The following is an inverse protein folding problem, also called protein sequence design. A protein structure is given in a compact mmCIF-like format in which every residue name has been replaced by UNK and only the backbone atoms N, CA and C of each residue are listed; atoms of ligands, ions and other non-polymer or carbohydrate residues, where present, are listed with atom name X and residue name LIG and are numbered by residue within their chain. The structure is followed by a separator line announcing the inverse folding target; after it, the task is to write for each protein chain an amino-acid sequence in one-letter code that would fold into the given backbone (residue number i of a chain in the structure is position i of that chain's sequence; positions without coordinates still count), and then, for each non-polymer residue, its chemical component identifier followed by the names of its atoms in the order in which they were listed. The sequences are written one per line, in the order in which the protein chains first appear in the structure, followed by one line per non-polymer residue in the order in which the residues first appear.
data_IF_538270276945
#
_entry.id   IF_538270276945
#
_cell.length_a   1.000
_cell.length_b   1.000
_cell.length_c   1.000
_cell.angle_alpha   90.00
_cell.angle_beta   90.00
_cell.angle_gamma   90.00
#
_symmetry.space_group_name_H-M   'P 1'
#
loop_
_entity.id
_entity.type
_entity.pdbx_description
1 polymer ?
#
# COMPACT_ATOMS: atom_id res chain seq x y z
N UNK A 1 0.17 21.81 -15.98
CA UNK A 1 -0.03 20.59 -15.37
C UNK A 1 -0.08 19.49 -16.32
N UNK A 2 0.59 18.21 -16.94
CA UNK A 2 0.33 17.73 -17.80
C UNK A 2 -1.03 16.67 -17.13
N UNK A 3 -1.94 16.12 -18.38
CA UNK A 3 -3.15 15.26 -17.59
C UNK A 3 -2.80 14.04 -18.53
N UNK A 4 -3.11 13.21 -17.11
CA UNK A 4 -3.03 11.34 -16.98
C UNK A 4 -3.61 11.39 -18.96
N UNK A 5 -3.02 10.52 -19.39
CA UNK A 5 -3.62 9.23 -20.04
C UNK A 5 -4.16 7.93 -19.80
N UNK A 6 -3.03 7.37 -18.42
CA UNK A 6 -3.57 5.94 -18.42
C UNK A 6 -2.15 5.82 -17.24
N UNK A 7 -2.85 4.89 -16.27
CA UNK A 7 -1.68 4.28 -15.34
C UNK A 7 -1.80 2.67 -15.74
N UNK A 8 -0.56 2.13 -16.39
CA UNK A 8 -0.16 1.44 -16.67
C UNK A 8 0.85 0.82 -15.88
N UNK A 9 1.03 -0.64 -15.93
CA UNK A 9 1.78 -1.84 -14.88
C UNK A 9 3.06 -1.53 -15.47
N UNK A 10 3.90 -1.37 -14.27
CA UNK A 10 5.13 -1.41 -14.73
C UNK A 10 5.87 -2.67 -14.99
N UNK A 11 5.25 -3.95 -14.86
CA UNK A 11 5.54 -5.26 -15.59
C UNK A 11 3.89 -5.90 -16.25
N UNK A 12 4.33 -6.64 -16.95
CA UNK A 12 3.23 -7.52 -17.23
C UNK A 12 2.89 -8.46 -16.64
N UNK A 13 1.60 -9.20 -16.44
CA UNK A 13 1.22 -10.42 -15.92
C UNK A 13 1.79 -10.24 -14.76
N UNK A 14 1.39 -9.08 -13.52
CA UNK A 14 1.21 -9.14 -12.13
C UNK A 14 0.37 -9.18 -11.29
N UNK A 15 -0.06 -9.20 -10.31
CA UNK A 15 -1.27 -8.98 -9.66
C UNK A 15 -1.00 -9.19 -7.81
N UNK A 16 -1.62 -7.97 -7.57
CA UNK A 16 -1.83 -7.16 -6.01
C UNK A 16 -2.57 -7.90 -5.39
N UNK A 17 -2.23 -8.56 -4.46
CA UNK A 17 -3.04 -8.88 -3.30
C UNK A 17 -2.64 -8.23 -2.23
N UNK A 18 -3.88 -7.07 -1.69
CA UNK A 18 -3.66 -6.23 -0.80
C UNK A 18 -4.74 -7.05 0.25
N UNK A 19 -4.19 -7.21 1.56
CA UNK A 19 -4.90 -7.86 2.28
C UNK A 19 -4.59 -7.06 4.03
N UNK A 20 -5.67 -6.37 4.53
CA UNK A 20 -5.91 -6.26 5.47
C UNK A 20 -6.05 -7.76 6.74
N UNK A 21 -4.92 -7.45 7.23
CA UNK A 21 -5.00 -8.81 7.79
C UNK A 21 -5.58 -8.81 9.23
N UNK A 22 -5.78 -7.87 9.53
CA UNK A 22 -6.68 -7.42 11.06
C UNK A 22 -7.46 -6.17 11.27
N UNK A 23 -8.56 -6.05 12.16
CA UNK A 23 -8.56 -5.03 12.85
C UNK A 23 -8.37 -4.44 13.71
N UNK A 24 -6.87 -5.08 14.40
CA UNK A 24 -6.64 -5.00 16.05
C UNK A 24 -4.76 -3.44 15.38
N UNK A 25 -5.13 -2.96 16.26
CA UNK A 25 -3.92 -1.95 16.44
C UNK A 25 -3.99 -1.93 17.67
N UNK A 26 -2.25 -1.85 18.13
CA UNK A 26 -1.12 -1.59 19.24
C UNK A 26 -1.43 0.32 19.43
N UNK A 27 -2.01 1.02 18.14
CA UNK A 27 -2.30 2.17 18.73
C UNK A 27 -3.55 2.57 18.81
N UNK A 28 -3.90 3.65 19.19
CA UNK A 28 -5.38 4.66 19.10
C UNK A 28 -5.33 5.36 18.85
N UNK A 29 -4.56 5.82 17.48
CA UNK A 29 -4.47 7.06 16.66
C UNK A 29 -6.09 7.91 16.71
N UNK A 30 -5.83 9.26 16.99
CA UNK A 30 -7.15 10.02 17.21
C UNK A 30 -8.20 10.08 15.43
N UNK A 31 -7.11 9.93 14.79
CA UNK A 31 -7.81 10.28 12.96
C UNK A 31 -7.83 9.14 12.99
N UNK A 32 -7.78 7.68 12.95
CA UNK A 32 -7.89 6.46 12.82
C UNK A 32 -9.66 5.74 13.35
N UNK A 33 -10.15 5.63 12.27
CA UNK A 33 -11.29 5.04 12.54
C UNK A 33 -10.95 3.51 13.23
N UNK A 34 -12.24 3.76 14.50
CA UNK A 34 -12.23 2.62 15.73
C UNK A 34 -12.54 1.27 15.14
N UNK A 35 -12.97 0.90 14.00
CA UNK A 35 -12.69 -0.37 13.33
C UNK A 35 -11.63 -0.79 13.21
N UNK A 36 -10.68 0.15 12.69
CA UNK A 36 -9.38 -0.44 12.85
C UNK A 36 -8.45 -0.90 13.67
N UNK A 37 -8.88 -0.49 15.10
CA UNK A 37 -8.16 -0.62 16.34
C UNK A 37 -9.18 -1.61 17.03
N UNK A 38 -10.51 -1.64 17.08
CA UNK A 38 -11.14 -1.80 18.03
C UNK A 38 -11.04 -3.47 18.47
N UNK A 39 -10.41 -4.39 17.63
CA UNK A 39 -10.07 -5.54 17.36
C UNK A 39 -11.18 -6.65 17.60
N UNK A 40 -12.54 -5.75 16.69
CA UNK A 40 -13.38 -7.38 16.76
C UNK A 40 -13.51 -8.09 15.56
N UNK A 41 -12.44 -8.18 14.94
CA UNK A 41 -11.83 -9.54 13.97
C UNK A 41 -10.61 -9.94 14.01
N UNK A 42 -10.24 -10.56 15.31
CA UNK A 42 -9.04 -11.47 15.19
C UNK A 42 -9.28 -12.34 14.50
N UNK A 43 -8.55 -12.25 13.56
CA UNK A 43 -8.56 -13.49 12.41
C UNK A 43 -7.63 -14.64 12.92
N UNK A 44 -8.72 -15.39 14.39
CA UNK A 44 -8.10 -16.63 14.86
C UNK A 44 -8.46 -17.86 14.13
N UNK A 45 -8.59 -17.50 12.73
CA UNK A 45 -9.01 -18.78 11.60
C UNK A 45 -8.11 -20.04 11.61
N UNK A 46 -8.33 -21.09 11.29
CA UNK A 46 -7.52 -21.78 11.09
C UNK A 46 -6.84 -21.25 9.90
N UNK A 47 -4.96 -21.54 9.93
CA UNK A 47 -3.86 -20.60 9.74
C UNK A 47 -3.80 -21.83 7.89
N UNK A 48 -4.36 -22.55 8.59
CA UNK A 48 -4.30 -24.04 7.47
C UNK A 48 -4.88 -23.64 5.83
N UNK A 49 -7.01 -23.28 6.60
CA UNK A 49 -7.78 -22.88 5.61
C UNK A 49 -7.13 -21.29 4.96
N UNK A 50 -6.71 -20.70 5.92
CA UNK A 50 -5.88 -19.54 5.08
C UNK A 50 -5.20 -19.70 3.55
N UNK A 51 -3.91 -20.65 4.47
CA UNK A 51 -3.08 -20.85 3.44
C UNK A 51 -3.52 -21.46 2.19
N UNK A 52 -4.52 -22.77 2.12
CA UNK A 52 -4.54 -22.94 1.58
C UNK A 52 -5.61 -22.44 0.05
N UNK A 53 -6.60 -21.44 0.60
CA UNK A 53 -7.30 -20.52 0.18
C UNK A 53 -6.28 -19.89 -0.92
N UNK A 54 -5.17 -19.41 0.11
CA UNK A 54 -4.30 -18.22 -0.72
C UNK A 54 -3.60 -19.17 -1.59
N UNK A 55 -2.97 -20.23 -1.88
CA UNK A 55 -2.59 -21.76 -2.53
C UNK A 55 -4.18 -21.44 -3.96
N UNK A 56 -5.12 -21.57 -3.72
CA UNK A 56 -6.11 -21.73 -4.66
C UNK A 56 -6.25 -20.00 -5.36
N UNK A 57 -6.24 -19.01 -4.85
CA UNK A 57 -5.86 -17.79 -5.41
C UNK A 57 -4.71 -17.73 -6.33
N UNK A 58 -3.32 -18.12 -5.60
CA UNK A 58 -2.35 -17.97 -6.59
C UNK A 58 -2.42 -18.84 -8.05
N UNK A 59 -2.68 -20.21 -7.99
CA UNK A 59 -3.03 -21.51 -8.98
C UNK A 59 -4.02 -20.74 -9.90
N UNK A 60 -5.05 -20.27 -9.37
CA UNK A 60 -5.81 -19.15 -10.14
C UNK A 60 -5.72 -18.38 -11.50
N UNK A 61 -4.37 -17.40 -10.70
CA UNK A 61 -4.25 -16.59 -11.57
C UNK A 61 -2.93 -17.38 -12.31
N UNK A 62 -2.04 -18.02 -12.31
CA UNK A 62 -1.34 -18.61 -12.27
C UNK A 62 -1.70 -19.44 -13.85
N UNK A 63 -2.67 -19.84 -14.25
CA UNK A 63 -3.43 -20.85 -15.05
C UNK A 63 -3.71 -19.46 -15.86
N UNK A 64 -4.08 -18.18 -15.92
CA UNK A 64 -4.39 -17.38 -16.47
C UNK A 64 -3.32 -16.88 -16.65
N UNK A 65 -1.89 -17.34 -16.84
CA UNK A 65 -0.97 -17.20 -17.18
C UNK A 65 -0.46 -15.13 -15.98
N UNK A 66 -0.73 -15.41 -15.17
CA UNK A 66 0.26 -14.61 -14.30
C UNK A 66 1.09 -14.61 -13.42
N UNK A 67 2.36 -14.20 -13.64
CA UNK A 67 3.59 -14.80 -13.24
C UNK A 67 4.49 -14.23 -12.20
N UNK A 68 3.78 -12.88 -11.77
CA UNK A 68 4.98 -12.49 -10.54
C UNK A 68 3.57 -11.70 -9.46
N UNK A 69 3.60 -11.65 -8.12
CA UNK A 69 2.32 -11.69 -7.43
C UNK A 69 3.09 -10.48 -6.24
N UNK A 70 2.27 -9.47 -5.93
CA UNK A 70 2.15 -8.71 -4.63
C UNK A 70 1.90 -8.71 -3.50
N UNK A 71 2.32 -9.53 -2.64
CA UNK A 71 1.38 -9.50 -1.16
C UNK A 71 1.93 -8.34 -0.16
N UNK A 72 0.48 -7.30 -0.32
CA UNK A 72 0.83 -6.23 0.08
C UNK A 72 0.07 -6.31 1.39
N UNK A 73 0.64 -6.00 2.78
CA UNK A 73 -0.08 -6.54 4.11
C UNK A 73 -0.43 -4.98 5.08
N UNK A 74 -1.68 -5.05 5.63
CA UNK A 74 -1.95 -4.18 5.79
C UNK A 74 -3.34 -4.53 7.12
N UNK A 75 -4.10 -3.13 7.74
CA UNK A 75 -4.95 -3.67 8.68
C UNK A 75 -4.68 -2.49 10.00
N UNK A 76 -5.09 -2.99 10.85
CA UNK A 76 -4.81 -2.38 11.69
C UNK A 76 -3.18 -2.45 12.85
N UNK A 77 -2.87 -3.15 13.12
CA UNK A 77 -0.96 -3.51 13.06
C UNK A 77 -1.34 -4.92 12.30
N UNK A 78 -0.11 -5.22 11.35
CA UNK A 78 -0.19 -6.00 10.44
C UNK A 78 0.92 -7.15 11.60
N UNK A 79 1.73 -6.77 12.04
CA UNK A 79 3.23 -7.41 12.29
C UNK A 79 2.69 -8.18 13.76
N UNK A 80 1.52 -7.44 14.11
CA UNK A 80 0.92 -8.21 15.22
C UNK A 80 0.12 -9.34 14.77
N UNK A 81 0.07 -9.96 13.62
CA UNK A 81 -0.40 -10.62 13.55
C UNK A 81 -0.51 -12.45 13.52
N UNK A 82 -0.96 -13.23 14.30
CA UNK A 82 -0.48 -14.34 14.30
C UNK A 82 -0.04 -15.11 13.35
N UNK A 83 -1.18 -15.12 11.90
CA UNK A 83 -0.38 -16.09 11.17
C UNK A 83 0.44 -15.43 9.80
N UNK A 84 1.19 -14.28 10.55
CA UNK A 84 1.89 -13.42 9.66
C UNK A 84 2.85 -14.39 8.95
N UNK A 85 3.50 -14.98 9.53
CA UNK A 85 4.73 -15.70 9.42
C UNK A 85 4.92 -17.18 8.48
N UNK A 86 3.61 -17.52 8.99
CA UNK A 86 2.99 -18.57 8.50
C UNK A 86 2.43 -18.47 6.61
N UNK A 87 1.67 -17.37 6.50
CA UNK A 87 1.08 -16.75 5.41
C UNK A 87 2.62 -16.53 4.59
N UNK A 88 3.24 -15.58 4.64
CA UNK A 88 4.37 -15.15 4.17
C UNK A 88 5.25 -15.81 3.89
N UNK A 89 5.88 -16.85 4.58
CA UNK A 89 6.79 -18.26 3.79
C UNK A 89 5.87 -19.13 2.76
N UNK A 90 4.00 -19.32 3.24
CA UNK A 90 3.86 -20.11 2.42
C UNK A 90 3.48 -19.26 1.03
N UNK A 91 3.17 -18.03 0.81
CA UNK A 91 3.54 -16.95 -0.55
C UNK A 91 4.79 -17.22 -1.17
N UNK A 92 5.83 -16.58 -0.58
CA UNK A 92 7.02 -17.10 -0.80
C UNK A 92 7.56 -18.51 -1.67
N UNK A 93 7.71 -19.67 -0.91
CA UNK A 93 6.90 -20.69 -1.88
C UNK A 93 6.22 -20.83 -3.39
N UNK A 94 5.77 -20.66 -3.59
CA UNK A 94 4.27 -20.53 -4.09
C UNK A 94 5.02 -19.46 -5.91
N UNK A 95 5.30 -18.90 -5.19
CA UNK A 95 5.75 -17.31 -6.40
C UNK A 95 7.25 -17.57 -7.41
N UNK A 96 7.20 -16.69 -8.40
CA UNK A 96 8.33 -16.89 -8.90
C UNK A 96 9.43 -15.97 -8.36
N UNK A 97 10.38 -15.62 -8.16
CA UNK A 97 11.53 -14.37 -7.63
C UNK A 97 13.07 -14.66 -8.97
N UNK A 98 13.00 -13.96 -8.73
CA UNK A 98 12.88 -12.02 -8.34
C UNK A 98 11.48 -11.55 -9.51
N UNK A 99 10.71 -11.04 -8.56
CA UNK A 99 9.58 -10.50 -9.73
C UNK A 99 8.26 -10.47 -8.81
N UNK A 100 7.72 -11.41 -7.54
CA UNK A 100 7.63 -11.30 -6.55
C UNK A 100 7.45 -10.68 -5.34
N UNK A 101 6.98 -10.25 -4.73
CA UNK A 101 7.29 -9.06 -3.01
C UNK A 101 6.27 -9.23 -2.33
N UNK A 102 7.25 -9.20 -1.03
CA UNK A 102 6.25 -9.37 0.04
C UNK A 102 6.12 -6.97 0.62
N UNK A 103 5.27 -6.94 0.64
CA UNK A 103 5.46 -5.13 0.99
C UNK A 103 4.23 -5.33 2.27
N UNK A 104 4.63 -4.19 3.19
CA UNK A 104 3.90 -4.27 4.52
C UNK A 104 4.16 -2.71 4.65
N UNK A 105 2.49 -2.02 5.64
CA UNK A 105 2.01 -1.01 5.79
C UNK A 105 1.91 -1.34 7.59
N UNK A 106 2.69 -0.52 8.31
CA UNK A 106 3.40 -0.63 9.62
C UNK A 106 3.20 0.48 10.54
N UNK A 107 3.36 0.23 11.82
CA UNK A 107 3.12 1.60 12.69
C UNK A 107 4.50 1.75 13.43
N UNK A 108 5.55 0.52 12.45
CA UNK A 108 6.91 0.01 13.14
C UNK A 108 7.08 -0.27 14.44
N UNK A 109 6.59 -0.49 15.04
CA UNK A 109 6.27 -0.09 16.61
C UNK A 109 7.25 -1.87 17.11
N UNK A 110 7.01 -2.45 16.30
CA UNK A 110 8.04 -4.02 16.67
C UNK A 110 9.25 -3.37 17.11
N UNK A 111 10.44 -4.31 18.16
CA UNK A 111 11.51 -4.05 18.39
C UNK A 111 12.37 -4.68 17.37
N UNK A 112 13.69 -3.62 17.45
CA UNK A 112 14.65 -4.07 16.21
C UNK A 112 15.26 -5.60 16.55
N UNK A 113 14.95 -6.30 17.43
CA UNK A 113 15.45 -7.87 17.26
C UNK A 113 14.53 -8.56 16.67
N UNK A 114 12.77 -8.19 16.83
CA UNK A 114 12.19 -8.42 15.77
C UNK A 114 12.29 -8.30 13.84
N UNK A 115 12.95 -7.20 13.86
CA UNK A 115 13.14 -6.69 12.36
C UNK A 115 14.71 -7.47 12.26
N UNK A 116 15.40 -7.81 12.74
CA UNK A 116 16.86 -8.71 12.60
C UNK A 116 16.51 -9.79 12.49
N UNK A 117 15.76 -10.40 12.75
CA UNK A 117 15.13 -12.00 12.50
C UNK A 117 14.19 -11.81 11.53
N UNK A 118 13.37 -11.13 11.05
CA UNK A 118 12.44 -11.57 9.99
C UNK A 118 12.45 -10.56 8.65
N UNK A 119 13.46 -9.54 9.07
CA UNK A 119 13.65 -8.60 7.80
C UNK A 119 13.03 -9.25 6.34
N UNK A 120 14.05 -10.40 6.25
CA UNK A 120 14.37 -10.87 5.05
C UNK A 120 12.94 -11.25 4.19
N UNK A 121 12.26 -11.52 5.47
CA UNK A 121 10.94 -12.02 4.59
C UNK A 121 9.89 -11.04 3.83
N UNK A 122 10.42 -9.73 3.86
CA UNK A 122 9.81 -8.48 3.90
C UNK A 122 10.66 -7.63 3.00
N UNK A 123 10.16 -7.73 1.64
CA UNK A 123 11.14 -6.45 0.32
C UNK A 123 10.98 -4.73 0.51
N UNK A 124 9.21 -4.84 0.61
CA UNK A 124 8.66 -3.61 0.77
C UNK A 124 8.57 -3.47 2.47
N UNK A 125 8.26 -1.86 2.92
CA UNK A 125 8.00 -1.21 4.50
C UNK A 125 7.95 0.18 3.99
N UNK A 126 6.51 -0.15 4.34
CA UNK A 126 5.87 1.12 4.70
C UNK A 126 6.14 1.53 6.01
N UNK A 127 6.81 2.18 6.29
CA UNK A 127 7.20 2.68 8.13
C UNK A 127 5.76 4.38 8.12
N UNK A 128 4.56 3.80 9.28
CA UNK A 128 3.94 4.97 9.45
C UNK A 128 4.63 5.48 10.77
N UNK A 129 4.71 6.86 10.49
CA UNK A 129 5.27 7.71 11.86
C UNK A 129 3.79 8.62 12.39
N UNK A 130 3.39 8.09 13.58
CA UNK A 130 2.33 8.30 14.16
C UNK A 130 2.40 9.07 15.26
N UNK A 131 2.68 10.72 15.03
CA UNK A 131 2.95 11.53 16.06
C UNK A 131 2.50 11.48 17.73
N UNK A 132 1.33 10.86 17.58
CA UNK A 132 0.66 10.49 18.89
C UNK A 132 1.36 9.77 19.92
N UNK A 133 1.58 8.33 19.31
CA UNK A 133 1.98 6.98 19.52
C UNK A 133 3.74 6.65 19.28
N UNK A 134 4.13 7.32 18.14
CA UNK A 134 5.48 6.70 17.29
C UNK A 134 6.39 7.06 18.75
N UNK A 135 7.39 6.03 19.52
CA UNK A 135 8.35 6.33 20.09
C UNK A 135 9.90 6.39 19.32
N UNK A 136 10.09 7.74 18.60
CA UNK A 136 10.84 8.21 17.70
C UNK A 136 12.48 7.51 17.59
N UNK A 137 12.73 7.43 18.47
CA UNK A 137 14.16 6.63 19.21
C UNK A 137 14.38 4.85 18.91
N UNK A 138 12.57 4.30 18.65
CA UNK A 138 13.00 3.07 18.50
C UNK A 138 12.60 3.04 16.98
N UNK A 139 11.72 4.08 16.55
CA UNK A 139 11.52 3.87 15.00
C UNK A 139 12.85 4.46 14.09
N UNK A 140 13.82 5.66 14.77
CA UNK A 140 14.99 5.51 13.71
C UNK A 140 16.07 4.26 14.31
N UNK A 141 15.75 3.85 15.30
CA UNK A 141 16.97 2.47 15.54
C UNK A 141 16.22 1.51 14.53
N UNK A 142 15.09 1.29 13.93
CA UNK A 142 14.15 0.43 13.01
C UNK A 142 14.69 0.68 11.56
N UNK A 143 14.72 2.04 10.93
CA UNK A 143 14.92 2.69 10.23
C UNK A 143 16.11 2.64 9.39
N UNK A 144 17.60 2.93 10.74
CA UNK A 144 18.32 2.82 10.16
C UNK A 144 19.44 1.62 9.90
N UNK A 145 18.39 0.21 10.79
CA UNK A 145 18.74 -0.27 10.65
C UNK A 145 18.37 -1.19 8.91
N UNK A 146 17.16 -0.62 8.49
CA UNK A 146 16.32 -1.03 7.67
C UNK A 146 16.97 -0.32 6.23
N UNK A 147 17.30 0.95 6.14
CA UNK A 147 17.56 1.81 5.09
C UNK A 147 18.35 1.41 3.97
N UNK A 148 19.22 -0.22 4.18
CA UNK A 148 20.25 -0.26 3.20
C UNK A 148 19.36 -2.05 2.77
N UNK A 149 18.48 -2.30 2.96
CA UNK A 149 18.21 -3.98 3.41
C UNK A 149 16.82 -3.95 2.68
N UNK A 150 16.22 -2.67 2.30
CA UNK A 150 14.53 -2.82 1.61
C UNK A 150 14.95 -2.26 0.28
N UNK A 151 13.86 -2.93 -0.72
CA UNK A 151 14.12 -2.89 -2.08
C UNK A 151 13.27 -1.46 -1.91
N UNK A 152 12.21 -0.83 -1.03
CA UNK A 152 11.48 -0.10 -0.66
C UNK A 152 11.31 0.03 0.88
N UNK A 153 11.95 1.29 1.23
CA UNK A 153 11.79 1.64 2.98
C UNK A 153 11.37 2.81 2.50
N UNK A 154 9.63 3.67 2.66
CA UNK A 154 8.82 4.72 3.00
C UNK A 154 8.47 5.18 4.65
N UNK A 155 9.51 6.01 4.81
CA UNK A 155 8.92 6.39 6.73
C UNK A 155 7.59 7.61 6.10
N UNK A 156 5.72 6.89 5.91
CA UNK A 156 4.90 7.55 5.63
C UNK A 156 4.87 8.80 7.27
N UNK A 157 5.11 10.16 6.84
CA UNK A 157 4.65 10.85 8.17
C UNK A 157 3.24 11.28 8.12
N UNK A 158 2.39 11.01 8.88
CA UNK A 158 0.84 11.24 9.01
C UNK A 158 0.83 12.61 9.23
N UNK A 159 0.86 14.03 8.50
CA UNK A 159 0.89 15.08 9.05
C UNK A 159 -0.12 15.41 9.97
N UNK A 160 -0.50 15.43 10.74
CA UNK A 160 -1.23 15.84 11.63
C UNK A 160 -1.61 17.02 12.51
N UNK A 161 -2.25 17.89 11.99
CA UNK A 161 -2.42 19.58 12.63
C UNK A 161 -1.83 19.72 13.76
N UNK A 162 -2.52 19.13 14.52
CA UNK A 162 -2.43 19.57 15.69
C UNK A 162 -0.58 19.03 16.33
N UNK A 163 0.23 18.28 15.81
CA UNK A 163 1.20 17.68 15.60
C UNK A 163 2.40 18.06 14.96
N UNK A 164 2.06 18.83 13.75
CA UNK A 164 2.47 19.25 12.48
C UNK A 164 4.15 19.71 12.85
N UNK A 165 4.59 20.10 13.62
CA UNK A 165 5.94 21.08 13.57
C UNK A 165 6.40 19.81 13.94
N UNK A 166 6.14 18.70 15.32
CA UNK A 166 6.61 17.39 15.26
C UNK A 166 6.93 16.98 14.48
N UNK A 167 6.22 16.75 13.36
CA UNK A 167 6.36 15.68 12.31
C UNK A 167 7.35 16.47 11.23
N UNK A 168 7.10 17.58 10.74
CA UNK A 168 8.51 18.14 10.25
C UNK A 168 9.51 18.42 11.06
N UNK A 169 9.78 18.03 12.33
CA UNK A 169 11.11 17.98 12.99
C UNK A 169 11.62 16.47 12.81
N UNK A 170 10.66 15.78 13.03
CA UNK A 170 11.41 13.93 12.64
C UNK A 170 11.39 13.75 10.95
N UNK A 171 10.87 14.82 10.56
CA UNK A 171 11.54 14.39 8.70
C UNK A 171 12.92 15.03 8.72
N UNK A 172 13.02 15.94 9.33
CA UNK A 172 14.55 16.41 9.25
C UNK A 172 15.23 15.52 10.42
N UNK A 173 14.67 15.19 10.86
CA UNK A 173 15.80 13.91 11.80
C UNK A 173 15.93 13.00 10.64
N UNK A 174 15.23 12.28 10.33
CA UNK A 174 15.12 11.34 8.69
C UNK A 174 16.43 11.73 8.36
N UNK A 175 16.24 12.75 7.81
CA UNK A 175 16.99 13.35 6.77
C UNK A 175 18.39 13.59 7.14
N UNK A 176 18.76 14.01 8.43
CA UNK A 176 19.91 14.23 9.05
C UNK A 176 20.89 12.91 9.44
N UNK A 177 19.85 11.81 9.97
CA UNK A 177 20.81 10.86 10.42
C UNK A 177 20.79 9.82 9.32
N UNK A 178 19.95 9.51 8.25
CA UNK A 178 19.89 7.96 7.45
C UNK A 178 20.51 8.93 5.93
N UNK A 179 21.28 7.74 5.37
CA UNK A 179 21.88 8.33 3.95
C UNK A 179 20.89 7.40 2.74
N UNK A 180 20.03 6.65 3.06
CA UNK A 180 19.10 6.53 2.26
C UNK A 180 17.58 7.04 3.06
N UNK A 181 16.97 7.51 2.36
CA UNK A 181 14.94 7.62 2.87
C UNK A 181 14.16 7.83 1.64
N UNK A 182 12.99 7.70 1.83
CA UNK A 182 12.16 8.10 1.34
C UNK A 182 10.61 8.67 2.48
N UNK A 183 10.43 9.85 1.52
CA UNK A 183 9.38 10.14 3.24
C UNK A 183 8.29 10.51 2.26
N UNK A 184 7.33 10.17 3.06
CA UNK A 184 5.76 10.50 2.09
C UNK A 184 5.48 11.48 2.99
N UNK A 185 4.83 12.60 2.87
CA UNK A 185 4.37 14.08 3.75
C UNK A 185 2.91 13.41 3.78
N UNK A 186 1.87 12.47 4.42
CA UNK A 186 0.92 12.26 4.08
C UNK A 186 -0.09 13.21 4.92
N UNK A 187 -1.12 13.35 4.10
CA UNK A 187 -2.22 14.64 4.61
C UNK A 187 -3.42 13.42 5.45
N UNK A 188 -3.87 13.79 6.71
CA UNK A 188 -4.64 13.07 7.72
C UNK A 188 -5.89 13.54 7.45
N UNK A 189 -6.86 12.30 7.37
CA UNK A 189 -8.24 12.16 6.81
C UNK A 189 -9.46 11.64 8.04
N UNK A 190 -10.04 12.68 8.12
CA UNK A 190 -11.21 12.20 9.31
C UNK A 190 -11.41 10.45 8.88
N UNK A 191 -11.19 10.30 10.33
CA UNK A 191 -11.51 8.36 10.15
C UNK A 191 -10.81 7.82 9.14
N UNK A 192 -9.82 8.23 8.43
CA UNK A 192 -9.18 7.55 7.01
C UNK A 192 -9.75 7.25 5.72
N UNK A 193 -11.14 7.66 5.99
CA UNK A 193 -11.26 7.91 4.72
C UNK A 193 -11.39 9.31 3.97
N UNK A 194 -10.86 9.22 2.72
CA UNK A 194 -10.51 10.09 1.72
C UNK A 194 -12.12 10.93 1.78
N UNK A 195 -12.86 11.36 2.53
CA UNK A 195 -13.97 11.97 2.19
C UNK A 195 -13.43 13.04 1.23
N UNK A 196 -14.22 14.15 0.25
CA UNK A 196 -14.42 14.76 -0.73
C UNK A 196 -13.66 15.70 -0.40
N UNK A 197 -13.49 16.43 0.52
CA UNK A 197 -12.05 16.96 1.05
C UNK A 197 -11.29 16.89 1.98
N UNK A 198 -9.94 16.97 1.94
CA UNK A 198 -8.71 16.94 2.62
C UNK A 198 -9.42 16.95 4.06
N UNK A 199 -8.42 16.47 5.12
CA UNK A 199 -8.47 17.00 6.21
C UNK A 199 -8.38 18.94 6.54
N UNK A 200 -9.32 19.11 7.36
CA UNK A 200 -9.17 20.60 7.91
C UNK A 200 -8.20 20.80 8.32
N UNK A 201 -7.02 21.16 7.70
CA UNK A 201 -6.04 22.13 8.32
C UNK A 201 -6.50 23.54 8.41
N UNK A 202 -6.27 24.08 9.40
CA UNK A 202 -7.25 25.36 10.21
C UNK A 202 -6.32 26.25 10.08
N UNK A 203 -4.47 25.74 9.31
CA UNK A 203 -3.74 27.02 9.18
C UNK A 203 -3.59 26.84 7.54
N UNK A 204 -3.26 27.12 6.64
CA UNK A 204 -3.49 27.50 5.36
C UNK A 204 -1.91 26.89 5.01
N UNK A 205 -1.08 27.63 5.23
CA UNK A 205 0.52 27.23 5.16
C UNK A 205 0.54 25.69 5.84
N UNK A 206 0.17 24.75 6.60
CA UNK A 206 0.10 22.96 6.83
C UNK A 206 0.11 22.91 5.48
N UNK A 207 -1.34 22.72 4.73
CA UNK A 207 -1.88 22.23 3.59
C UNK A 207 -0.69 22.81 2.26
N UNK A 208 -0.44 23.79 2.01
CA UNK A 208 0.47 24.43 1.25
C UNK A 208 2.16 23.49 1.80
N UNK A 209 2.71 23.28 2.32
CA UNK A 209 3.95 22.55 2.98
C UNK A 209 3.70 21.24 2.10
N UNK A 210 2.56 20.49 2.78
CA UNK A 210 2.33 19.27 2.58
C UNK A 210 2.11 18.83 0.69
N UNK A 211 1.70 20.26 -0.08
CA UNK A 211 1.54 20.07 -1.77
C UNK A 211 2.92 20.50 -2.11
N UNK A 212 3.73 21.06 -1.27
CA UNK A 212 5.20 21.32 -1.58
C UNK A 212 5.94 20.57 -1.56
N UNK A 213 5.83 19.51 -0.45
CA UNK A 213 6.94 18.08 -0.39
C UNK A 213 6.09 16.99 -0.57
N UNK A 214 5.13 16.64 -0.94
CA UNK A 214 4.57 15.30 -1.02
C UNK A 214 5.39 14.06 -0.70
N UNK A 215 6.50 13.95 -1.86
CA UNK A 215 7.57 12.94 -1.54
C UNK A 215 9.37 13.29 -1.40
N UNK A 216 9.81 12.99 -0.36
CA UNK A 216 11.13 13.63 -0.71
C UNK A 216 11.75 12.39 -0.74
N UNK A 217 13.33 11.91 -1.41
CA UNK A 217 13.78 10.88 -1.36
C UNK A 217 15.45 11.27 -1.79
N UNK A 218 16.12 10.45 -0.76
CA UNK A 218 17.04 10.44 -1.37
C UNK A 218 18.10 9.18 -1.18
N UNK A 219 18.98 8.66 -2.10
CA UNK A 219 19.53 7.33 -2.37
C UNK A 219 20.81 7.45 -2.41
N UNK A 220 21.81 7.40 -1.64
CA UNK A 220 23.03 7.40 -1.67
C UNK A 220 23.98 6.12 -2.59
N UNK A 221 23.26 4.89 -2.43
CA UNK A 221 23.60 3.72 -2.75
C UNK A 221 22.69 3.83 -4.07
N UNK A 222 23.23 3.62 -5.42
CA UNK A 222 22.54 3.10 -6.21
C UNK A 222 21.74 1.40 -5.52
N UNK A 223 20.84 1.52 -5.15
CA UNK A 223 19.57 0.40 -4.53
C UNK A 223 19.70 -0.05 -6.25
N UNK A 224 20.01 -1.01 -6.70
CA UNK A 224 20.52 -1.73 -8.21
C UNK A 224 18.89 -1.94 -8.58
N UNK A 225 19.02 -1.17 -9.29
CA UNK A 225 17.46 -1.33 -9.95
C UNK A 225 16.53 -2.16 -9.95
N UNK A 226 15.79 -2.91 -8.69
CA UNK A 226 15.06 -3.57 -8.56
C UNK A 226 13.89 -3.92 -9.31
N UNK A 227 13.80 -4.74 -10.24
CA UNK A 227 12.90 -4.77 -11.36
C UNK A 227 11.27 -4.11 -11.11
N UNK A 228 11.09 -4.41 -9.37
CA UNK A 228 9.96 -3.74 -9.04
C UNK A 228 9.62 -2.21 -7.98
N UNK A 229 10.95 -1.29 -8.54
CA UNK A 229 10.47 -0.38 -7.72
C UNK A 229 9.51 0.83 -8.47
N UNK A 230 8.83 0.81 -9.20
CA UNK A 230 7.62 1.17 -9.20
C UNK A 230 6.50 0.19 -9.68
N UNK A 231 5.45 -0.10 -9.14
CA UNK A 231 4.32 -1.05 -9.42
C UNK A 231 3.58 -0.66 -10.52
N UNK A 232 3.40 1.04 -10.72
CA UNK A 232 2.79 1.69 -12.06
C UNK A 232 3.11 2.65 -12.54
N UNK A 233 3.07 2.83 -13.63
CA UNK A 233 4.08 4.20 -14.31
C UNK A 233 2.31 4.60 -14.69
N UNK A 234 2.56 6.44 -14.86
CA UNK A 234 1.64 7.23 -15.24
C UNK A 234 2.28 7.26 -17.09
N UNK A 235 1.38 7.47 -17.36
CA UNK A 235 1.31 7.88 -18.91
C UNK A 235 0.71 8.99 -19.06
N UNK A 236 1.59 10.63 -20.01
CA UNK A 236 1.02 11.40 -19.78
C UNK A 236 1.10 12.42 -21.26
N UNK A 237 -0.28 13.01 -21.48
CA UNK A 237 -0.55 13.61 -22.96
C UNK A 237 0.51 13.94 -23.84
N UNK A 238 1.96 14.13 -23.47
CA UNK A 238 2.89 14.50 -24.21
C UNK A 238 4.07 13.07 -24.68
N UNK A 239 3.63 12.07 -23.94
CA UNK A 239 4.01 10.51 -24.43
C UNK A 239 5.06 10.05 -23.58
N UNK A 240 5.31 11.43 -22.03
CA UNK A 240 5.82 10.99 -21.05
C UNK A 240 5.40 9.70 -20.43
N UNK A 241 6.14 9.12 -19.79
CA UNK A 241 6.17 7.97 -18.77
C UNK A 241 6.75 7.72 -17.77
N UNK A 242 6.09 8.30 -16.69
CA UNK A 242 7.11 8.27 -15.28
C UNK A 242 6.19 7.23 -14.02
N UNK A 243 7.34 6.67 -13.46
CA UNK A 243 6.94 6.01 -12.34
C UNK A 243 5.80 7.01 -11.31
N UNK A 244 5.01 5.32 -10.98
CA UNK A 244 3.68 6.47 -10.27
C UNK A 244 4.36 6.84 -8.95
N UNK A 245 3.59 8.37 -8.02
CA UNK A 245 3.51 8.39 -7.22
C UNK A 245 1.91 8.94 -6.84
N UNK A 246 1.87 7.88 -5.61
CA UNK A 246 0.86 7.73 -5.67
C UNK A 246 0.16 9.04 -4.58
N UNK A 247 1.05 9.20 -3.94
CA UNK A 247 0.95 10.00 -2.51
C UNK A 247 0.94 11.71 -3.53
N UNK A 248 1.86 12.29 -4.34
CA UNK A 248 1.84 13.26 -5.10
C UNK A 248 0.32 13.45 -5.93
N UNK A 249 -0.19 12.28 -6.72
CA UNK A 249 -1.34 12.18 -7.67
C UNK A 249 -2.74 12.82 -6.40
N UNK A 250 -2.92 11.74 -5.30
CA UNK A 250 -3.95 12.77 -4.06
C UNK A 250 -3.80 13.81 -3.79
N UNK A 251 -2.59 14.46 -3.89
CA UNK A 251 -2.19 15.29 -3.01
C UNK A 251 -2.18 16.65 -4.21
N UNK A 252 -2.07 16.74 -5.60
CA UNK A 252 -2.42 17.46 -6.25
C UNK A 252 -3.79 17.06 -6.82
N UNK A 253 -4.90 16.42 -5.92
CA UNK A 253 -6.22 16.13 -7.12
C UNK A 253 -6.48 15.72 -8.37
N UNK A 254 -5.23 14.99 -8.63
CA UNK A 254 -5.55 14.18 -9.83
C UNK A 254 -5.90 12.71 -9.77
N UNK A 255 -6.85 12.38 -8.90
CA UNK A 255 -7.15 11.06 -8.96
C UNK A 255 -8.84 10.79 -9.61
N UNK A 256 -9.07 11.35 -10.31
CA UNK A 256 -10.14 11.39 -10.68
C UNK A 256 -10.48 10.20 -11.73
N UNK A 257 -10.85 9.35 -11.81
CA UNK A 257 -10.86 8.40 -12.77
C UNK A 257 -11.98 7.26 -12.99
N UNK A 258 -13.33 8.53 -12.39
CA UNK A 258 -14.88 8.43 -13.56
C UNK A 258 -14.90 8.23 -14.88
N UNK A 259 -15.42 6.97 -15.15
CA UNK A 259 -15.62 6.98 -16.78
C UNK A 259 -14.58 6.20 -17.19
N UNK A 260 -13.09 6.05 -16.48
CA UNK A 260 -12.00 5.45 -17.36
C UNK A 260 -12.30 3.77 -17.33
N UNK A 261 -11.57 3.33 -18.64
CA UNK A 261 -11.34 1.64 -18.32
C UNK A 261 -10.25 1.31 -17.21
N UNK A 262 -10.86 0.54 -16.06
CA UNK A 262 -10.20 -0.20 -15.39
C UNK A 262 -10.18 -1.56 -14.79
N UNK A 263 -8.64 -2.24 -15.44
CA UNK A 263 -8.78 -3.74 -15.08
C UNK A 263 -8.43 -4.19 -13.45
N UNK A 264 -10.01 -4.35 -12.72
CA UNK A 264 -9.82 -4.88 -11.60
C UNK A 264 -9.34 -5.83 -11.29
N UNK A 265 -9.54 -6.91 -12.35
CA UNK A 265 -8.85 -8.08 -11.87
C UNK A 265 -7.57 -8.28 -11.99
N UNK A 266 -6.71 -7.35 -11.81
CA UNK A 266 -5.33 -6.94 -11.43
C UNK A 266 -5.25 -6.99 -9.76
N UNK A 267 -5.96 -7.00 -9.40
CA UNK A 267 -5.79 -6.43 -7.67
C UNK A 267 -7.19 -7.42 -7.20
N UNK A 268 -6.74 -7.81 -6.05
CA UNK A 268 -7.56 -8.98 -4.95
C UNK A 268 -7.32 -8.38 -3.65
N UNK A 269 -8.39 -7.28 -3.23
CA UNK A 269 -8.29 -6.96 -1.78
C UNK A 269 -9.11 -8.06 -1.09
N UNK A 270 -8.22 -8.27 0.06
CA UNK A 270 -8.78 -9.07 1.27
C UNK A 270 -9.08 -8.62 2.63
N UNK A 271 -10.33 -8.30 3.31
CA UNK A 271 -10.98 -7.44 3.89
C UNK A 271 -10.60 -8.19 5.59
N UNK A 272 -10.47 -7.28 6.07
CA UNK A 272 -10.30 -8.18 7.70
C UNK A 272 -11.57 -9.65 7.96
N UNK A 273 -12.67 -9.60 7.31
CA UNK A 273 -13.72 -10.43 7.78
C UNK A 273 -13.35 -11.24 6.69
N UNK A 274 -12.01 -11.32 6.00
CA UNK A 274 -12.13 -12.59 5.48
C UNK A 274 -12.37 -12.48 3.71
N UNK A 275 -13.10 -11.70 3.35
CA UNK A 275 -14.16 -11.60 1.88
C UNK A 275 -13.10 -10.94 1.47
N UNK A 276 -12.78 -11.83 0.46
CA UNK A 276 -12.08 -11.41 -1.30
C UNK A 276 -12.68 -10.17 -2.29
N UNK A 277 -12.22 -9.65 -2.31
CA UNK A 277 -13.25 -8.82 -3.20
C UNK A 277 -11.91 -8.08 -4.58
N UNK A 278 -12.29 -8.10 -5.89
CA UNK A 278 -11.26 -7.53 -7.06
C UNK A 278 -11.95 -5.84 -6.68
N UNK A 279 -10.44 -5.45 -6.56
CA UNK A 279 -10.19 -3.88 -6.16
C UNK A 279 -10.31 -3.91 -4.82
N UNK A 280 -10.22 -2.77 -4.16
CA UNK A 280 -10.10 -2.38 -2.70
C UNK A 280 -11.64 -1.33 -3.03
N UNK A 281 -11.33 -0.84 -3.81
CA UNK A 281 -12.66 0.64 -3.80
C UNK A 281 -13.88 0.09 -3.96
N UNK A 282 -14.63 -1.26 -3.80
CA UNK A 282 -15.24 -1.76 -4.01
C UNK A 282 -16.69 -1.87 -4.80
N UNK A 283 -15.38 -1.33 -6.17
CA UNK A 283 -16.91 -1.66 -7.13
C UNK A 283 -16.30 -2.91 -8.35
N UNK A 284 -15.47 -3.92 -7.46
CA UNK A 284 -15.10 -5.34 -8.28
C UNK A 284 -16.61 -6.11 -7.27
N UNK A 285 -16.66 -7.35 -7.83
CA UNK A 285 -17.60 -8.40 -6.89
C UNK A 285 -16.44 -8.88 -5.40
N UNK A 286 -17.29 -9.25 -4.97
CA UNK A 286 -16.87 -9.82 -3.53
C UNK A 286 -16.86 -11.47 -4.67
N UNK A 287 -15.83 -11.95 -4.44
CA UNK A 287 -15.28 -13.52 -4.87
C UNK A 287 -15.04 -14.66 -4.30
N UNK A 288 -14.81 -14.54 -2.60
CA UNK A 288 -15.01 -15.09 -2.08
C UNK A 288 -14.59 -15.20 -0.43
N UNK A 289 -14.12 -16.10 0.35
CA UNK A 289 -13.59 -15.74 1.59
C UNK A 289 -12.53 -16.55 2.36
N UNK A 290 -11.69 -16.12 2.43
CA UNK A 290 -10.25 -16.52 3.09
C UNK A 290 -10.14 -17.46 3.83
N UNK A 291 -10.97 -16.83 5.10
CA UNK A 291 -11.10 -17.76 6.39
C UNK A 291 -11.85 -18.85 5.82
N UNK A 292 -13.20 -18.74 5.36
CA UNK A 292 -14.19 -19.77 5.06
C UNK A 292 -13.55 -20.78 3.93
N UNK A 293 -12.50 -20.68 3.20
CA UNK A 293 -12.05 -21.72 2.68
C UNK A 293 -12.61 -21.61 0.79
N UNK A 294 -13.70 -20.04 0.70
CA UNK A 294 -13.64 -19.95 -0.43
C UNK A 294 -13.47 -19.05 -1.53
N UNK A 295 -13.24 -19.40 -2.72
CA UNK A 295 -13.23 -18.82 -3.69
C UNK A 295 -13.77 -18.92 -5.04
N UNK A 296 -14.18 -18.32 -5.82
CA UNK A 296 -15.12 -18.17 -6.95
C UNK A 296 -14.22 -17.61 -8.16
N UNK A 297 -15.29 -17.99 -9.42
CA UNK A 297 -14.95 -17.12 -10.68
C UNK A 297 -14.21 -15.28 -10.37
N UNK A 298 -13.02 -15.52 -11.03
CA UNK A 298 -13.10 -13.82 -11.32
C UNK A 298 -13.62 -13.14 -12.58
N UNK A 299 -13.93 -12.13 -12.63
CA UNK A 299 -14.16 -11.22 -13.20
C UNK A 299 -12.76 -11.05 -14.29
N UNK A 300 -12.22 -11.17 -15.23
CA UNK A 300 -10.97 -11.00 -16.41
C UNK A 300 -11.52 -9.75 -17.04
N UNK A 301 -12.31 -8.98 -17.54
CA UNK A 301 -12.37 -8.18 -18.03
C UNK A 301 -12.34 -6.13 -17.28
N UNK A 302 -11.94 -5.61 -18.10
CA UNK A 302 -11.55 -4.39 -17.55
C UNK A 302 -13.42 -3.94 -16.99
N UNK A 303 -13.67 -2.73 -16.02
CA UNK A 303 -14.84 -2.16 -15.85
C UNK A 303 -14.34 -1.13 -16.16
N UNK A 304 -16.13 0.09 -16.97
CA UNK A 304 -16.04 1.50 -16.27
C UNK A 304 -15.92 1.92 -15.25
N UNK A 305 -14.89 2.92 -14.31
CA UNK A 305 -15.14 2.65 -13.12
C UNK A 305 -16.24 3.76 -12.92
N UNK A 306 -16.99 3.52 -11.75
CA UNK A 306 -17.99 4.75 -11.71
C UNK A 306 -17.59 5.45 -10.29
N UNK A 307 -16.64 5.73 -10.21
CA UNK A 307 -16.12 6.14 -8.63
C UNK A 307 -15.31 7.34 -9.66
N UNK A 308 -15.81 8.57 -8.21
CA UNK A 308 -15.53 10.04 -8.90
C UNK A 308 -14.01 9.77 -8.45
N UNK A 309 -13.62 9.46 -7.30
CA UNK A 309 -12.54 9.54 -6.87
C UNK A 309 -11.70 7.88 -6.34
N UNK A 310 -10.72 7.89 -6.85
CA UNK A 310 -9.63 6.79 -6.50
C UNK A 310 -8.92 7.00 -5.13
N UNK A 311 -9.13 6.26 -3.85
CA UNK A 311 -8.59 6.96 -2.76
C UNK A 311 -7.54 5.91 -2.24
N UNK A 312 -7.55 4.60 -2.89
CA UNK A 312 -6.46 3.22 -1.98
C UNK A 312 -5.60 3.51 -2.46
N UNK A 313 -3.83 3.84 -2.59
CA UNK A 313 -2.98 3.58 -3.17
C UNK A 313 -3.28 2.52 -3.53
N UNK A 314 -3.45 1.21 -3.06
CA UNK A 314 -3.07 -0.06 -4.12
C UNK A 314 -4.22 0.05 -5.37
N UNK A 315 -5.16 0.48 -5.47
CA UNK A 315 -5.78 0.78 -6.62
C UNK A 315 -5.59 1.56 -7.34
N UNK A 316 -4.38 2.50 -7.51
CA UNK A 316 -3.60 3.38 -8.15
C UNK A 316 -2.89 2.71 -9.35
N UNK A 317 -2.26 0.80 -8.48
CA UNK A 317 -1.31 0.43 -9.25
C UNK A 317 -2.63 -0.41 -10.03
N UNK A 318 -3.58 -0.98 -10.32
CA UNK A 318 -4.63 -1.13 -11.13
C UNK A 318 -4.42 -0.69 -12.58
N UNK A 319 -4.13 -1.08 -13.52
CA UNK A 319 -4.48 -0.39 -14.66
C UNK A 319 -5.60 0.12 -15.15
N UNK A 320 -5.58 1.57 -15.75
CA UNK A 320 -6.62 2.14 -16.19
C UNK A 320 -6.56 3.31 -17.03
N UNK A 321 -6.92 3.68 -17.99
CA UNK A 321 -7.10 4.36 -19.18
C UNK A 321 -8.27 5.43 -19.56
N UNK A 322 -8.64 6.04 -20.12
CA UNK A 322 -9.37 6.82 -20.92
C UNK A 322 -9.91 5.93 -21.64
N UNK A 323 -11.06 6.13 -21.98
CA UNK A 323 -11.78 5.46 -23.31
C UNK A 323 -11.07 5.20 -24.35
N UNK A 324 -10.68 6.75 -24.97
CA UNK A 324 -9.65 6.28 -26.15
C UNK A 324 -7.98 5.49 -26.03
N UNK A 325 -8.15 5.42 -24.83
CA UNK A 325 -6.39 4.35 -24.55
C UNK A 325 -6.90 3.25 -23.62
N UNK A 326 -8.32 2.79 -23.69
CA UNK A 326 -8.46 1.36 -23.24
C UNK A 326 -7.75 0.41 -23.91
N UNK A 327 -7.56 0.55 -25.27
CA UNK A 327 -7.18 -0.76 -26.00
C UNK A 327 -5.06 -1.06 -25.75
N UNK A 328 -4.85 0.03 -24.84
CA UNK A 328 -3.10 0.18 -24.11
C UNK A 328 -3.39 -0.57 -23.40
N UNK A 329 -3.89 -0.96 -22.13
CA UNK A 329 -4.24 -1.74 -20.76
C UNK A 329 -4.50 -3.30 -20.73
#
# INVERSE_FOLDING_TARGET
MQDIKAIIPAKDKWVSLVWQVNDWCNFRCTYCSEWNWAGRNKNDSDIETIVNTLETIIKTYQDKGYLYFKLYLSGGEPTYWAALLPVVNKFREMVEWPGSSVGINTNFSRPLSWWEEHHHLIEDVVASYHPEWTKEEKYMQNYKFLQNKKNYLCSRVMMQKENFQQCVDFTQRIKNECDNYIIEYAPVYDALRPSTEPYHYDDPAQLEFIKNHTTDRQQKIEVKKLPNYAWAKVWYEDDSVEPIDTNAIIVEGKNFFEGWTCNIHESLHIHPNGNIQQASCGVGPIVGNIVRGEFNELLTEGIVCPKHHCHCAADFNISKARPEYAHKI
#
